data_IF_586106145220
#
_entry.id   IF_586106145220
#
_cell.length_a   1.000
_cell.length_b   1.000
_cell.length_c   1.000
_cell.angle_alpha   90.00
_cell.angle_beta   90.00
_cell.angle_gamma   90.00
#
_symmetry.space_group_name_H-M   'P 1'
#
loop_
_entity.id
_entity.type
_entity.pdbx_description
1 polymer ?
#
# COMPACT_ATOMS: atom_id res chain seq x y z
N UNK A 1 16.79 4.12 -22.45
CA UNK A 1 17.17 2.30 -22.33
C UNK A 1 18.06 2.59 -21.27
N UNK A 2 16.93 1.44 -20.42
CA UNK A 2 17.49 0.60 -19.16
C UNK A 2 18.39 1.65 -18.20
N UNK A 3 17.07 2.05 -16.80
CA UNK A 3 17.72 1.36 -15.39
C UNK A 3 17.07 0.86 -15.07
N UNK A 4 16.36 -0.97 -14.93
CA UNK A 4 15.85 -1.67 -14.29
C UNK A 4 16.55 -1.68 -13.14
N UNK A 5 16.33 -1.24 -11.98
CA UNK A 5 16.59 -0.85 -10.50
C UNK A 5 15.62 -1.79 -9.71
N UNK A 6 15.70 -3.02 -9.92
CA UNK A 6 15.14 -4.26 -9.03
C UNK A 6 15.68 -3.92 -7.32
N UNK A 7 15.34 -2.78 -6.63
CA UNK A 7 15.46 -3.13 -5.30
C UNK A 7 14.34 -3.70 -4.20
N UNK A 8 15.18 -5.23 -4.74
CA UNK A 8 14.59 -6.23 -3.34
C UNK A 8 15.10 -5.44 -2.42
N UNK A 9 14.75 -4.72 -1.72
CA UNK A 9 14.60 -4.73 -0.31
C UNK A 9 13.76 -5.47 0.15
N UNK A 10 14.09 -6.60 0.95
CA UNK A 10 13.45 -6.98 1.68
C UNK A 10 13.65 -6.58 3.47
N UNK A 11 13.42 -5.78 3.59
CA UNK A 11 12.86 -4.33 4.55
C UNK A 11 11.76 -4.85 5.48
N UNK A 12 12.72 -6.37 6.60
CA UNK A 12 11.70 -6.35 7.72
C UNK A 12 12.01 -5.35 8.73
N UNK A 13 11.04 -4.43 8.36
CA UNK A 13 10.83 -3.27 9.02
C UNK A 13 9.83 -3.82 10.21
N UNK A 14 10.52 -4.20 11.33
CA UNK A 14 10.18 -4.06 12.86
C UNK A 14 8.43 -3.43 13.33
N UNK A 15 7.87 -4.63 13.21
CA UNK A 15 7.15 -4.27 14.63
C UNK A 15 6.55 -3.21 15.38
N UNK A 16 5.32 -3.45 14.37
CA UNK A 16 4.46 -2.47 14.89
C UNK A 16 3.50 -3.74 15.29
N UNK A 17 3.20 -3.67 16.60
CA UNK A 17 1.64 -4.35 17.48
C UNK A 17 1.00 -4.53 16.26
N UNK A 18 0.29 -5.21 15.54
CA UNK A 18 -0.67 -5.94 14.93
C UNK A 18 -1.71 -5.87 16.10
N UNK A 19 -2.77 -4.11 16.47
CA UNK A 19 -3.47 -4.46 17.38
C UNK A 19 -4.95 -4.67 16.41
N UNK A 20 -4.72 -6.06 16.33
CA UNK A 20 -5.91 -6.14 15.96
C UNK A 20 -7.10 -5.61 14.64
N UNK A 21 -6.21 -5.05 13.92
CA UNK A 21 -6.58 -3.98 12.81
C UNK A 21 -6.97 -5.22 11.58
N UNK A 22 -7.85 -5.19 11.22
CA UNK A 22 -8.21 -5.93 9.40
C UNK A 22 -7.42 -5.69 8.59
N UNK A 23 -7.67 -6.99 7.50
CA UNK A 23 -6.54 -6.71 6.72
C UNK A 23 -6.27 -5.95 5.61
N UNK A 24 -7.34 -4.52 5.57
CA UNK A 24 -7.92 -3.58 5.27
C UNK A 24 -6.46 -2.12 5.59
N UNK A 25 -6.88 -2.34 7.28
CA UNK A 25 -5.84 -1.22 7.72
C UNK A 25 -4.43 -1.33 7.79
N UNK A 26 -4.09 -2.74 7.77
CA UNK A 26 -2.44 -3.03 7.53
C UNK A 26 -2.08 -2.51 6.04
N UNK A 27 -3.13 -3.27 4.91
CA UNK A 27 -2.70 -2.58 3.48
C UNK A 27 -2.62 -1.31 3.13
N UNK A 28 -3.77 -0.67 3.74
CA UNK A 28 -3.52 0.80 3.82
C UNK A 28 -2.36 1.44 4.54
N UNK A 29 -1.88 0.94 5.67
CA UNK A 29 -0.74 1.67 6.13
C UNK A 29 0.83 1.09 5.45
N UNK A 30 0.55 0.34 5.02
CA UNK A 30 1.95 -0.32 3.91
C UNK A 30 1.62 0.61 2.91
N UNK A 31 0.72 1.06 2.12
CA UNK A 31 1.15 1.97 0.70
C UNK A 31 1.04 3.47 1.63
N UNK A 32 0.61 4.14 2.66
CA UNK A 32 1.15 5.42 3.10
C UNK A 32 2.56 5.42 2.99
N UNK A 33 2.96 4.06 3.78
CA UNK A 33 4.53 3.94 4.83
C UNK A 33 5.13 4.52 3.24
N UNK A 34 5.33 3.54 2.26
CA UNK A 34 5.97 3.55 1.09
C UNK A 34 5.86 4.71 0.39
N UNK A 35 4.42 5.31 -0.05
CA UNK A 35 4.19 6.65 -0.09
C UNK A 35 5.45 7.23 0.24
N UNK A 36 5.09 7.81 1.75
CA UNK A 36 6.34 8.68 2.25
C UNK A 36 7.92 8.49 2.01
N UNK A 37 8.03 7.15 2.28
CA UNK A 37 9.56 6.83 2.00
C UNK A 37 10.09 7.00 0.63
N UNK A 38 9.20 7.18 -0.11
CA UNK A 38 9.80 7.99 -1.69
C UNK A 38 9.88 9.15 -1.90
N UNK A 39 9.38 9.91 -0.40
CA UNK A 39 9.54 11.10 -0.40
C UNK A 39 9.70 11.79 0.77
N UNK A 40 10.93 11.34 1.22
CA UNK A 40 10.94 11.82 3.15
C UNK A 40 10.89 13.48 3.07
N UNK A 41 11.20 14.27 2.21
CA UNK A 41 11.09 15.50 2.15
C UNK A 41 9.94 16.47 2.65
N UNK A 42 8.87 15.50 2.39
CA UNK A 42 7.65 15.69 2.63
C UNK A 42 7.02 15.70 4.05
N UNK A 43 6.70 16.60 4.66
CA UNK A 43 6.34 16.94 6.19
C UNK A 43 4.77 16.82 6.36
N UNK A 44 3.86 17.14 5.66
CA UNK A 44 3.09 17.25 5.64
C UNK A 44 2.26 16.30 4.28
N UNK A 45 1.67 15.37 4.68
CA UNK A 45 0.55 14.78 3.63
C UNK A 45 -1.00 14.90 3.92
N UNK A 46 -1.68 14.74 3.14
CA UNK A 46 -3.35 14.04 3.45
C UNK A 46 -3.46 13.13 1.83
N UNK A 47 -3.91 11.99 2.80
CA UNK A 47 -4.50 10.87 2.46
C UNK A 47 -5.85 10.20 2.82
N UNK A 48 -6.52 11.36 3.04
CA UNK A 48 -8.10 11.57 3.02
C UNK A 48 -9.05 10.86 1.64
N UNK A 49 -9.11 11.16 0.72
CA UNK A 49 -9.23 11.02 -0.45
C UNK A 49 -8.33 9.74 -1.47
N UNK A 50 -7.61 8.71 -0.23
CA UNK A 50 -7.36 7.32 -0.86
C UNK A 50 -8.37 6.41 -0.23
N UNK A 51 -8.68 5.26 -0.40
CA UNK A 51 -9.60 4.50 -0.35
C UNK A 51 -8.67 2.93 -0.30
N UNK A 52 -9.52 2.14 0.35
CA UNK A 52 -8.79 1.01 0.47
C UNK A 52 -9.39 -0.27 0.18
N UNK A 53 -9.57 -1.47 -0.84
CA UNK A 53 -10.65 -2.25 -1.18
C UNK A 53 -9.54 -3.57 -1.94
N UNK A 54 -10.83 -4.33 -1.34
CA UNK A 54 -10.16 -6.13 -1.29
C UNK A 54 -10.61 -6.38 -2.61
N UNK A 55 -9.30 -7.25 -3.32
CA UNK A 55 -9.10 -7.27 -4.66
C UNK A 55 -9.34 -8.61 -4.82
N UNK A 56 -9.05 -9.21 -3.49
CA UNK A 56 -9.37 -11.07 -3.55
C UNK A 56 -10.60 -11.34 -4.37
N UNK A 57 -12.02 -10.83 -3.94
CA UNK A 57 -13.36 -10.94 -4.40
C UNK A 57 -13.51 -11.28 -5.76
N UNK A 58 -12.72 -10.40 -6.97
CA UNK A 58 -12.52 -9.58 -8.19
C UNK A 58 -11.49 -10.79 -8.83
N UNK A 59 -10.26 -11.41 -7.76
CA UNK A 59 -9.40 -12.21 -8.52
C UNK A 59 -10.31 -13.65 -8.34
N UNK A 60 -10.67 -13.73 -7.36
CA UNK A 60 -11.54 -15.33 -6.95
C UNK A 60 -12.37 -15.77 -7.87
N UNK A 61 -13.11 -14.69 -8.79
CA UNK A 61 -13.72 -15.53 -9.65
C UNK A 61 -13.25 -16.49 -10.76
N UNK A 62 -11.71 -16.21 -11.07
CA UNK A 62 -11.18 -17.09 -12.31
C UNK A 62 -10.67 -18.61 -11.02
N UNK A 63 -10.40 -18.60 -9.80
CA UNK A 63 -10.22 -19.98 -9.81
C UNK A 63 -10.39 -20.38 -7.96
N UNK A 64 -11.18 -21.58 -8.19
CA UNK A 64 -11.68 -21.53 -6.79
C UNK A 64 -10.87 -22.48 -6.03
N UNK A 65 -10.61 -21.81 -4.68
CA UNK A 65 -11.05 -22.51 -3.54
C UNK A 65 -10.66 -21.62 -1.88
N UNK A 66 -11.32 -22.33 -1.53
CA UNK A 66 -12.01 -21.95 0.20
C UNK A 66 -11.41 -20.37 0.54
N UNK A 67 -11.83 -19.85 1.56
CA UNK A 67 -12.79 -18.38 2.48
C UNK A 67 -11.14 -18.30 2.78
N UNK A 68 -10.50 -17.20 2.05
CA UNK A 68 -9.28 -16.44 2.39
C UNK A 68 -10.02 -15.50 3.71
N UNK A 69 -9.26 -15.67 4.90
CA UNK A 69 -9.51 -15.17 6.14
C UNK A 69 -8.76 -13.38 5.73
N UNK A 70 -8.86 -12.62 6.41
CA UNK A 70 -8.60 -11.04 6.03
C UNK A 70 -6.83 -11.20 5.94
N UNK A 71 -6.47 -12.22 6.57
CA UNK A 71 -5.12 -11.97 6.64
C UNK A 71 -4.29 -13.18 5.54
N UNK A 72 -4.79 -13.15 4.41
CA UNK A 72 -4.51 -14.29 3.46
C UNK A 72 -4.94 -12.84 1.98
N UNK A 73 -4.89 -12.12 2.03
CA UNK A 73 -5.95 -11.06 1.26
C UNK A 73 -5.20 -10.49 -0.04
N UNK A 74 -5.29 -9.66 -1.27
CA UNK A 74 -4.78 -9.10 -1.97
C UNK A 74 -5.55 -7.35 -1.83
N UNK A 75 -4.89 -6.67 -1.65
CA UNK A 75 -5.55 -5.21 -1.36
C UNK A 75 -5.37 -4.12 -2.08
N UNK A 76 -6.20 -3.39 -2.51
CA UNK A 76 -5.35 -2.02 -3.37
C UNK A 76 -5.93 -1.14 -2.60
N UNK A 77 -5.12 0.29 -2.45
CA UNK A 77 -5.69 1.45 -2.03
C UNK A 77 -5.21 2.16 -3.23
N UNK A 78 -6.32 3.23 -3.72
CA UNK A 78 -6.28 4.40 -4.83
C UNK A 78 -6.61 5.11 -4.37
N UNK A 79 -6.47 6.45 -5.12
CA UNK A 79 -6.96 7.80 -4.69
C UNK A 79 -5.92 9.26 -5.30
N UNK A 80 -6.42 10.41 -4.74
CA UNK A 80 -5.87 11.13 -4.87
C UNK A 80 -4.99 11.86 -3.63
N UNK A 81 -3.65 11.84 -3.05
CA UNK A 81 -2.88 12.22 -2.36
C UNK A 81 -2.39 13.91 -2.28
N UNK A 82 -2.57 14.81 -1.39
CA UNK A 82 -2.00 16.01 -1.55
C UNK A 82 -0.63 15.97 -0.58
N UNK A 83 0.08 17.07 -1.04
CA UNK A 83 1.43 17.37 -0.11
C UNK A 83 1.63 18.09 -0.18
N UNK A 84 2.34 18.79 0.47
CA UNK A 84 3.11 20.01 0.59
C UNK A 84 4.65 19.86 0.66
N UNK A 85 5.33 20.64 -0.66
CA UNK A 85 6.68 20.97 -0.50
C UNK A 85 7.32 22.10 -0.66
N UNK A 86 8.04 22.67 0.20
CA UNK A 86 8.13 24.03 0.51
C UNK A 86 6.95 24.67 0.37
N UNK A 87 6.70 26.03 0.05
CA UNK A 87 5.30 26.42 -0.45
C UNK A 87 4.39 26.13 -1.48
N UNK A 88 4.56 25.15 -2.12
CA UNK A 88 3.52 24.59 -2.86
C UNK A 88 2.85 23.27 -2.42
N UNK A 89 1.83 23.55 -3.52
CA UNK A 89 0.86 22.15 -2.87
C UNK A 89 1.17 21.22 -3.89
N UNK A 90 1.06 19.88 -3.50
CA UNK A 90 0.81 19.20 -4.74
C UNK A 90 -0.39 18.44 -4.43
N UNK A 91 -0.68 18.14 -6.01
CA UNK A 91 -2.09 16.59 -6.10
C UNK A 91 -1.67 15.18 -6.86
N UNK A 92 -1.49 14.25 -6.18
CA UNK A 92 -1.18 13.36 -7.28
C UNK A 92 -1.88 12.19 -6.89
N UNK A 93 -2.11 10.90 -8.15
CA UNK A 93 -2.94 9.88 -7.69
C UNK A 93 -2.18 8.81 -7.51
N UNK A 94 -2.15 8.26 -6.19
CA UNK A 94 -2.08 7.20 -5.83
C UNK A 94 -2.36 5.83 -6.38
N UNK A 95 -1.73 4.63 -6.64
CA UNK A 95 -2.28 3.60 -6.51
C UNK A 95 -1.07 2.14 -5.95
N UNK A 96 -1.66 1.99 -5.13
CA UNK A 96 -0.63 0.64 -4.42
C UNK A 96 -1.56 -0.54 -4.41
N UNK A 97 -0.67 -1.75 -4.62
CA UNK A 97 -1.41 -3.18 -4.30
C UNK A 97 -0.18 -3.93 -3.17
N UNK A 98 -1.19 -4.63 -2.14
CA UNK A 98 -0.65 -5.27 -1.00
C UNK A 98 -1.07 -6.87 -0.92
N UNK A 99 -0.04 -7.63 -0.85
CA UNK A 99 -0.32 -8.83 -0.88
C UNK A 99 -0.27 -9.62 0.90
N UNK A 100 -1.32 -9.39 1.39
CA UNK A 100 -1.06 -9.87 2.42
C UNK A 100 -1.27 -11.40 3.04
N UNK A 101 -0.55 -11.98 3.51
CA UNK A 101 -0.05 -13.91 4.00
C UNK A 101 0.27 -13.79 5.35
N UNK A 102 -0.30 -14.65 5.94
CA UNK A 102 -0.57 -14.63 7.19
C UNK A 102 -0.65 -13.80 8.08
N UNK A 103 -1.30 -12.46 7.51
CA UNK A 103 -1.08 -11.55 8.09
C UNK A 103 -0.08 -10.61 8.14
N UNK A 104 0.98 -10.60 7.41
CA UNK A 104 1.98 -9.87 6.79
C UNK A 104 2.24 -9.59 5.55
N UNK A 105 2.45 -8.53 5.37
CA UNK A 105 2.92 -7.76 3.58
C UNK A 105 4.06 -9.09 3.46
N UNK A 106 3.46 -9.39 2.30
CA UNK A 106 4.99 -10.60 1.71
C UNK A 106 5.02 -10.15 0.24
N UNK A 107 4.05 -9.09 -0.42
CA UNK A 107 4.81 -8.23 -1.92
C UNK A 107 4.46 -6.61 -1.74
N UNK A 108 5.32 -6.15 -1.92
CA UNK A 108 5.59 -4.92 -2.16
C UNK A 108 4.77 -3.47 -2.53
N UNK A 109 4.23 -3.05 -0.89
CA UNK A 109 2.92 -1.80 -1.60
C UNK A 109 3.70 -1.00 -2.90
N UNK A 110 3.87 -0.98 -3.42
CA UNK A 110 4.34 0.23 -4.92
C UNK A 110 3.48 1.14 -4.70
N UNK A 111 3.45 2.12 -4.02
CA UNK A 111 2.95 3.30 -4.13
C UNK A 111 3.20 3.99 -5.36
N UNK A 112 2.44 4.02 -6.90
CA UNK A 112 2.79 5.10 -8.00
C UNK A 112 1.99 6.45 -7.65
N UNK A 113 2.73 7.44 -7.36
CA UNK A 113 2.54 8.83 -7.05
C UNK A 113 2.42 9.31 -8.92
N UNK A 114 1.47 9.66 -9.55
CA UNK A 114 1.38 10.02 -10.58
C UNK A 114 0.83 11.49 -10.90
#
# INVERSE_FOLDING_TARGET
MKRLAIAITALSVLGLTACAAGGESVAREACISDAKEQRPDIKSWDFSDVETFDLSEAMFETGGTSSLDDNNRMWASNGEVTYKSGDKTHKKSMVCFVTIKNGEVTESADAILN
#
